data_IF_840247304073
#
_entry.id   IF_840247304073
#
_cell.length_a   1.000
_cell.length_b   1.000
_cell.length_c   1.000
_cell.angle_alpha   90.00
_cell.angle_beta   90.00
_cell.angle_gamma   90.00
#
_symmetry.space_group_name_H-M   'P 1'
#
loop_
_entity.id
_entity.type
_entity.pdbx_description
1 polymer ?
#
# COMPACT_ATOMS: atom_id res chain seq x y z
N UNK A 1 30.40 -43.69 -4.10
CA UNK A 1 30.27 -42.11 -3.77
C UNK A 1 28.76 -42.62 -3.52
N UNK A 2 28.43 -42.82 -2.59
CA UNK A 2 26.74 -42.93 -2.12
C UNK A 2 26.09 -41.63 -1.53
N UNK A 3 25.48 -41.28 -2.47
CA UNK A 3 24.09 -41.07 -1.50
C UNK A 3 23.85 -39.44 -1.02
N UNK A 4 24.79 -38.40 -1.28
CA UNK A 4 24.46 -37.08 -0.58
C UNK A 4 22.85 -36.61 -1.17
N UNK A 5 22.10 -37.02 -1.84
CA UNK A 5 21.26 -36.26 -2.65
C UNK A 5 19.89 -37.29 -2.29
N UNK A 6 20.11 -37.92 -1.71
CA UNK A 6 18.43 -39.12 -1.69
C UNK A 6 17.59 -38.82 -0.27
N UNK A 7 18.92 -38.48 0.59
CA UNK A 7 18.35 -38.46 1.88
C UNK A 7 17.35 -37.14 2.26
N UNK A 8 17.28 -36.00 1.45
CA UNK A 8 16.62 -35.18 1.30
C UNK A 8 15.36 -35.81 0.98
N UNK A 9 14.80 -36.64 -0.42
CA UNK A 9 14.21 -36.46 -1.53
C UNK A 9 13.17 -37.29 -0.81
N UNK A 10 13.46 -38.08 -0.01
CA UNK A 10 12.14 -39.00 0.83
C UNK A 10 11.59 -38.73 2.32
N UNK A 11 12.11 -37.50 2.99
CA UNK A 11 11.27 -37.37 3.96
C UNK A 11 10.56 -36.09 4.31
N UNK A 12 10.58 -35.61 3.02
CA UNK A 12 9.22 -34.08 2.57
C UNK A 12 7.90 -34.93 2.78
N UNK A 13 7.05 -34.58 3.77
CA UNK A 13 5.85 -34.16 3.15
C UNK A 13 5.05 -34.00 2.02
N UNK A 14 4.26 -34.89 1.25
CA UNK A 14 3.34 -33.97 -0.02
C UNK A 14 2.91 -32.59 0.42
N UNK A 15 2.76 -32.28 1.52
CA UNK A 15 2.27 -30.56 1.85
C UNK A 15 3.46 -30.17 3.48
N UNK A 16 4.14 -29.43 1.99
CA UNK A 16 5.21 -28.96 3.12
C UNK A 16 5.06 -28.00 3.92
N UNK A 17 4.03 -27.28 3.76
CA UNK A 17 3.66 -26.20 4.38
C UNK A 17 3.23 -25.91 5.87
N UNK A 18 3.72 -25.03 6.56
CA UNK A 18 3.95 -24.70 8.02
C UNK A 18 2.78 -24.13 8.18
N UNK A 19 2.26 -24.15 9.16
CA UNK A 19 0.95 -22.75 9.50
C UNK A 19 1.25 -21.38 9.75
N UNK A 20 3.05 -21.01 9.91
CA UNK A 20 3.63 -20.41 9.87
C UNK A 20 4.26 -19.55 8.33
N UNK A 21 3.98 -20.34 7.43
CA UNK A 21 4.36 -19.96 5.84
C UNK A 21 3.09 -18.92 5.32
N UNK A 22 2.52 -18.44 6.59
CA UNK A 22 1.20 -17.72 6.31
C UNK A 22 2.15 -16.36 5.32
N UNK A 23 1.75 -15.84 4.36
CA UNK A 23 2.26 -14.64 3.74
C UNK A 23 2.79 -13.70 4.42
N UNK A 24 4.35 -13.20 4.60
CA UNK A 24 4.90 -12.23 5.57
C UNK A 24 4.63 -10.89 4.77
N UNK A 25 3.58 -9.92 5.28
CA UNK A 25 3.26 -8.73 4.61
C UNK A 25 1.93 -8.91 4.20
N UNK A 26 0.74 -9.38 4.17
CA UNK A 26 -0.61 -9.37 4.79
C UNK A 26 -1.14 -8.18 5.45
N UNK A 27 -0.27 -7.21 5.82
CA UNK A 27 -1.20 -6.18 6.51
C UNK A 27 -1.80 -5.75 5.87
N UNK A 28 -3.16 -5.02 6.72
CA UNK A 28 -4.32 -4.68 5.81
C UNK A 28 -3.88 -3.27 4.13
N UNK A 29 -4.18 -3.23 3.37
CA UNK A 29 -3.63 -2.21 2.30
C UNK A 29 -3.91 -1.10 2.81
N UNK A 30 -2.50 -0.40 2.93
CA UNK A 30 -2.57 1.20 3.31
C UNK A 30 -3.79 1.73 2.96
N UNK A 31 -4.66 2.28 3.57
CA UNK A 31 -5.81 2.95 3.51
C UNK A 31 -5.59 4.10 2.26
N UNK A 32 -6.07 3.53 0.99
CA UNK A 32 -5.59 4.50 -0.01
C UNK A 32 -5.96 5.86 -0.11
N UNK A 33 -4.89 6.95 0.06
CA UNK A 33 -5.19 7.67 0.99
C UNK A 33 -6.55 8.75 0.00
N UNK A 34 -7.59 8.84 1.35
CA UNK A 34 -8.40 10.18 0.56
C UNK A 34 -8.15 11.30 -0.13
N UNK A 35 -8.13 11.34 -1.55
CA UNK A 35 -7.31 12.09 -2.35
C UNK A 35 -7.37 13.61 -2.00
N UNK A 36 -6.51 14.27 -2.17
CA UNK A 36 -6.56 15.57 -1.56
C UNK A 36 -7.15 16.78 -2.06
N UNK A 37 -8.68 16.46 -2.23
CA UNK A 37 -9.53 16.84 -2.96
C UNK A 37 -10.24 18.05 -1.85
N UNK A 38 -9.83 17.87 -0.60
CA UNK A 38 -10.54 18.91 -0.14
C UNK A 38 -9.37 20.12 0.30
N UNK A 39 -8.03 19.67 0.11
CA UNK A 39 -6.88 20.99 0.15
C UNK A 39 -7.52 21.56 -0.96
N UNK A 40 -7.45 21.12 -2.43
CA UNK A 40 -7.85 21.98 -3.66
C UNK A 40 -9.00 22.68 -3.67
N UNK A 41 -9.91 22.51 -2.97
CA UNK A 41 -11.21 22.75 -2.46
C UNK A 41 -11.01 24.04 -1.65
N UNK A 42 -10.23 24.16 -0.67
CA UNK A 42 -9.73 25.51 -0.07
C UNK A 42 -8.85 26.34 -0.91
N UNK A 43 -7.96 25.87 -1.82
CA UNK A 43 -6.85 26.51 -2.33
C UNK A 43 -8.17 27.35 -3.42
N UNK A 44 -9.36 26.49 -4.64
CA UNK A 44 -9.67 27.00 -5.16
C UNK A 44 -10.96 28.59 -4.81
N UNK A 45 -11.22 28.27 -3.26
CA UNK A 45 -11.99 29.64 -2.53
C UNK A 45 -11.07 30.51 -2.16
N UNK A 46 -9.72 30.83 -1.65
CA UNK A 46 -8.88 31.23 -1.52
C UNK A 46 -8.61 32.38 -2.93
N UNK A 47 -8.51 31.39 -3.64
CA UNK A 47 -7.92 32.20 -4.93
C UNK A 47 -9.13 33.10 -5.62
N UNK A 48 -11.03 32.45 -5.86
CA UNK A 48 -11.67 33.28 -6.03
C UNK A 48 -12.05 34.55 -5.05
N UNK A 49 -11.50 34.45 -3.66
CA UNK A 49 -12.14 35.58 -2.61
C UNK A 49 -10.97 36.49 -2.99
N UNK A 50 -9.52 35.91 -3.47
CA UNK A 50 -8.66 37.09 -3.72
C UNK A 50 -8.84 38.06 -5.32
N UNK A 51 -9.30 37.36 -6.52
CA UNK A 51 -9.67 37.93 -7.12
C UNK A 51 -11.06 38.84 -6.76
N UNK A 52 -12.41 38.53 -6.36
CA UNK A 52 -13.09 39.35 -5.66
C UNK A 52 -12.55 40.36 -5.45
N UNK A 53 -11.56 40.31 -4.13
CA UNK A 53 -10.83 41.21 -3.64
C UNK A 53 -10.27 42.63 -4.18
N UNK A 54 -9.42 41.92 -5.46
CA UNK A 54 -8.69 42.66 -6.20
C UNK A 54 -9.47 43.59 -7.35
N UNK A 55 -10.73 43.09 -7.77
CA UNK A 55 -12.01 43.56 -8.69
C UNK A 55 -12.81 44.65 -8.07
N UNK A 56 -12.70 44.73 -7.02
CA UNK A 56 -13.40 45.51 -5.51
C UNK A 56 -12.64 46.71 -5.36
N UNK A 57 -11.33 46.68 -4.74
CA UNK A 57 -10.29 47.08 -3.94
C UNK A 57 -8.94 47.90 -4.41
N UNK A 58 -8.80 46.69 -5.95
CA UNK A 58 -7.78 47.25 -7.13
C UNK A 58 -8.60 48.01 -7.70
#
# INVERSE_FOLDING_TARGET
MAGDGDFYKHDRPDDPGLAEDRPRGGGPEEPHGRGNWPVWMVVLAILVLFVIFVVIFG
#
